data_IF_217735224389
#
_entry.id   IF_217735224389
#
_cell.length_a   1.000
_cell.length_b   1.000
_cell.length_c   1.000
_cell.angle_alpha   90.00
_cell.angle_beta   90.00
_cell.angle_gamma   90.00
#
_symmetry.space_group_name_H-M   'P 1'
#
loop_
_entity.id
_entity.type
_entity.pdbx_description
1 polymer ?
#
# COMPACT_ATOMS: atom_id res chain seq x y z
N UNK A 1 -13.75 15.44 6.27
CA UNK A 1 -12.74 15.33 7.05
C UNK A 1 -12.21 13.88 7.09
N UNK A 2 -13.53 13.85 8.52
CA UNK A 2 -13.31 12.80 8.71
C UNK A 2 -13.34 11.21 8.43
N UNK A 3 -14.05 10.54 7.05
CA UNK A 3 -13.71 9.87 6.17
C UNK A 3 -12.82 9.40 6.04
N UNK A 4 -12.44 10.45 5.10
CA UNK A 4 -10.62 10.46 4.73
C UNK A 4 -9.27 10.35 6.04
N UNK A 5 -9.72 10.43 6.97
CA UNK A 5 -8.84 9.91 8.22
C UNK A 5 -9.65 8.45 8.53
N UNK A 6 -10.72 8.31 8.42
CA UNK A 6 -10.78 6.57 8.68
C UNK A 6 -10.12 5.74 7.16
N UNK A 7 -10.53 6.05 6.30
CA UNK A 7 -9.64 5.17 5.38
C UNK A 7 -7.82 5.44 5.21
N UNK A 8 -6.89 6.77 5.86
CA UNK A 8 -5.86 6.41 5.77
C UNK A 8 -5.39 5.36 7.02
N UNK A 9 -6.35 5.00 8.08
CA UNK A 9 -6.05 4.57 8.98
C UNK A 9 -6.53 2.82 8.97
N UNK A 10 -6.71 2.13 7.77
CA UNK A 10 -7.24 1.13 7.26
C UNK A 10 -6.03 0.05 7.19
N UNK A 11 -5.62 -0.70 7.55
CA UNK A 11 -4.29 -1.98 7.99
C UNK A 11 -4.45 -2.22 6.34
N UNK A 12 -2.69 -1.71 6.37
CA UNK A 12 -1.81 -1.60 4.78
C UNK A 12 -0.86 -2.64 4.78
N UNK A 13 -0.43 -3.33 3.78
CA UNK A 13 0.68 -3.77 3.40
C UNK A 13 1.63 -3.19 4.43
N UNK A 14 2.43 -3.36 5.11
CA UNK A 14 3.96 -2.82 5.94
C UNK A 14 5.19 -2.21 4.83
N UNK A 15 5.37 -1.17 4.54
CA UNK A 15 6.48 -1.14 3.58
C UNK A 15 7.88 -1.77 4.70
N UNK A 16 9.04 -2.52 3.68
CA UNK A 16 10.05 -3.21 4.71
C UNK A 16 11.16 -2.45 3.48
N UNK A 17 10.76 -1.48 2.76
CA UNK A 17 12.17 -1.56 1.96
C UNK A 17 13.53 -0.73 3.20
N UNK A 18 13.17 -0.62 4.34
CA UNK A 18 14.48 -0.06 4.67
C UNK A 18 14.99 -1.35 5.44
N UNK A 19 14.51 -2.80 5.46
CA UNK A 19 15.01 -3.95 6.12
C UNK A 19 16.25 -4.26 5.01
N UNK A 20 17.40 -4.39 5.51
CA UNK A 20 18.99 -4.80 5.40
C UNK A 20 18.49 -6.14 3.90
N UNK A 21 17.67 -7.03 4.42
CA UNK A 21 17.51 -8.57 3.64
C UNK A 21 16.88 -7.79 2.26
N UNK A 22 15.82 -7.02 2.70
CA UNK A 22 14.90 -6.70 1.44
C UNK A 22 15.47 -5.75 0.70
N UNK A 23 16.99 -5.21 0.77
CA UNK A 23 17.37 -4.28 -0.31
C UNK A 23 18.25 -5.31 -0.88
N UNK A 24 19.08 -6.68 -0.02
CA UNK A 24 19.68 -7.21 -0.37
C UNK A 24 18.55 -8.14 -1.71
N UNK A 25 17.67 -8.84 -1.36
CA UNK A 25 16.97 -8.97 -2.55
C UNK A 25 16.90 -8.71 -3.14
N UNK A 26 16.58 -7.63 -3.51
CA UNK A 26 16.27 -6.29 -4.92
C UNK A 26 17.26 -6.27 -5.13
N UNK A 27 18.63 -6.04 -4.91
CA UNK A 27 19.97 -5.99 -5.58
C UNK A 27 20.14 -7.12 -6.34
N UNK A 28 19.95 -8.51 -6.17
CA UNK A 28 20.18 -9.77 -6.94
C UNK A 28 19.54 -10.01 -7.30
N UNK A 29 18.37 -9.36 -7.32
CA UNK A 29 17.71 -9.55 -8.26
C UNK A 29 16.20 -10.81 -8.24
N UNK A 30 16.08 -10.59 -7.26
CA UNK A 30 14.61 -11.43 -6.65
C UNK A 30 13.52 -10.77 -7.23
N UNK A 31 12.82 -11.25 -8.28
CA UNK A 31 11.41 -11.37 -8.53
C UNK A 31 10.35 -11.03 -7.57
N UNK A 32 10.53 -11.90 -6.49
CA UNK A 32 9.71 -11.60 -5.14
C UNK A 32 9.81 -10.13 -4.66
N UNK A 33 11.67 -10.08 -4.08
CA UNK A 33 11.24 -8.72 -3.58
C UNK A 33 10.53 -7.45 -4.57
N UNK A 34 10.61 -7.70 -6.05
CA UNK A 34 10.15 -6.55 -6.55
C UNK A 34 8.54 -6.80 -6.88
N UNK A 35 7.92 -7.94 -6.78
CA UNK A 35 6.34 -8.31 -6.53
C UNK A 35 6.13 -7.71 -5.15
N UNK A 36 6.42 -7.92 -4.05
CA UNK A 36 6.45 -7.19 -2.53
C UNK A 36 6.42 -5.71 -2.65
N UNK A 37 7.44 -5.50 -3.35
CA UNK A 37 7.76 -3.60 -3.28
C UNK A 37 6.05 -2.98 -4.33
N UNK A 38 5.53 -3.67 -5.28
CA UNK A 38 4.64 -3.06 -5.71
C UNK A 38 3.31 -3.38 -5.20
N UNK A 39 3.28 -4.38 -3.80
CA UNK A 39 2.32 -4.69 -2.78
C UNK A 39 2.23 -3.27 -1.66
N UNK A 40 3.38 -3.21 -1.80
CA UNK A 40 3.66 -2.07 -0.11
C UNK A 40 2.67 -1.17 0.04
N UNK A 41 1.93 -0.53 1.00
CA UNK A 41 0.66 0.35 1.37
C UNK A 41 -0.28 -0.08 0.94
N UNK A 42 -0.84 -1.08 0.01
CA UNK A 42 -1.84 -1.23 -0.55
C UNK A 42 -2.78 -1.97 0.75
N UNK A 43 -4.02 -1.30 0.55
CA UNK A 43 -4.91 -1.72 1.83
C UNK A 43 -5.71 -3.06 2.03
N UNK A 44 -5.33 -4.21 3.04
CA UNK A 44 -6.11 -5.32 3.30
C UNK A 44 -7.44 -5.04 2.70
N UNK A 45 -8.47 -3.96 3.20
CA UNK A 45 -9.75 -3.92 2.67
C UNK A 45 -9.88 -3.17 1.30
N UNK A 46 -10.99 -3.49 0.58
CA UNK A 46 -11.40 -2.87 -0.52
C UNK A 46 -12.31 -1.59 -0.41
N UNK A 47 -11.87 -0.37 -0.86
CA UNK A 47 -12.55 0.47 -0.62
C UNK A 47 -13.07 1.50 -1.64
N UNK A 48 -14.37 1.28 -1.53
CA UNK A 48 -15.12 1.45 -2.71
C UNK A 48 -16.23 2.73 -2.97
N UNK A 49 -16.16 3.80 -4.00
CA UNK A 49 -17.02 4.98 -3.18
C UNK A 49 -18.00 4.54 -4.54
N UNK A 50 -19.23 4.04 -4.34
CA UNK A 50 -20.30 3.92 -5.23
C UNK A 50 -20.78 5.28 -5.98
N UNK A 51 -20.81 6.31 -5.19
CA UNK A 51 -21.29 7.00 -6.09
C UNK A 51 -20.58 8.52 -5.79
N UNK A 52 -20.50 9.45 -6.55
CA UNK A 52 -19.58 10.77 -6.78
C UNK A 52 -20.05 11.56 -7.53
N UNK A 53 -20.04 12.89 -7.26
CA UNK A 53 -20.64 13.69 -7.57
C UNK A 53 -20.18 15.38 -7.83
N UNK A 54 -20.90 16.32 -8.32
CA UNK A 54 -20.15 17.37 -8.09
C UNK A 54 -21.35 18.40 -7.13
N UNK A 55 -20.95 19.03 -6.05
CA UNK A 55 -21.82 19.90 -5.08
C UNK A 55 -21.59 20.90 -5.36
N UNK A 56 -22.76 21.36 -5.59
CA UNK A 56 -22.63 22.74 -6.14
C UNK A 56 -22.93 23.83 -4.48
#
# INVERSE_FOLDING_TARGET
MEFVQKISQVKTVQENTSSPYFRVAKLIGDKRAVVAERGFNRPYSKVVITNCGVIQ
#
